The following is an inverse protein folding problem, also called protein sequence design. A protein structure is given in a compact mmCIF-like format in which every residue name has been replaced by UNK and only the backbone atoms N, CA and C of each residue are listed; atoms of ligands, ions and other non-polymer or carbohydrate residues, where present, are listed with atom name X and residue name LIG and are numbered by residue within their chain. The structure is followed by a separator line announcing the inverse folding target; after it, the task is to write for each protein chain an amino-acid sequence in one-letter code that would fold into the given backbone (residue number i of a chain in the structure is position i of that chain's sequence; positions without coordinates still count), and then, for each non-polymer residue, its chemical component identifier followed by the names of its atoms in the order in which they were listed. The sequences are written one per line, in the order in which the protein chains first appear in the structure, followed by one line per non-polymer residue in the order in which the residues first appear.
data_IF_091078582253
#
_entry.id   IF_091078582253
#
_cell.length_a   1.000
_cell.length_b   1.000
_cell.length_c   1.000
_cell.angle_alpha   90.00
_cell.angle_beta   90.00
_cell.angle_gamma   90.00
#
_symmetry.space_group_name_H-M   'P 1'
#
loop_
_entity.id
_entity.type
_entity.pdbx_description
1 polymer ?
#
# COMPACT_ATOMS: atom_id res chain seq x y z
N UNK A 1 20.02 -22.10 27.17
CA UNK A 1 20.64 -21.21 25.99
C UNK A 1 19.53 -20.81 25.52
N UNK A 2 19.30 -19.63 25.67
CA UNK A 2 17.87 -19.13 25.14
C UNK A 2 17.91 -18.96 23.60
N UNK A 3 16.87 -19.65 22.88
CA UNK A 3 16.48 -19.33 21.56
C UNK A 3 15.39 -17.90 21.76
N UNK A 4 16.02 -16.67 21.68
CA UNK A 4 15.51 -15.25 21.15
C UNK A 4 15.12 -15.54 19.47
N UNK A 5 14.53 -16.56 19.38
CA UNK A 5 14.25 -16.38 18.17
C UNK A 5 12.98 -15.15 17.46
N UNK A 6 14.14 -14.14 17.12
CA UNK A 6 13.19 -12.78 16.85
C UNK A 6 12.05 -13.37 15.69
N UNK A 7 10.96 -12.77 16.32
CA UNK A 7 10.15 -12.84 15.96
C UNK A 7 9.54 -11.81 14.85
N UNK A 8 10.59 -11.49 14.38
CA UNK A 8 10.65 -10.41 12.84
C UNK A 8 10.38 -11.40 12.24
N UNK A 9 8.94 -10.96 11.48
CA UNK A 9 8.23 -10.96 9.98
C UNK A 9 9.11 -10.21 9.29
N UNK A 10 9.99 -11.15 8.37
CA UNK A 10 10.61 -10.55 7.27
C UNK A 10 9.73 -9.46 6.53
N UNK A 11 10.45 -8.16 6.78
CA UNK A 11 10.00 -6.91 6.30
C UNK A 11 10.99 -7.02 5.08
N UNK A 12 9.59 -6.95 4.05
CA UNK A 12 9.83 -6.62 2.26
C UNK A 12 9.77 -5.68 1.55
N UNK A 13 10.57 -5.14 0.70
CA UNK A 13 10.51 -3.77 -0.32
C UNK A 13 9.41 -4.29 -1.32
N UNK A 14 7.94 -3.37 -1.36
CA UNK A 14 7.35 -3.42 -2.52
C UNK A 14 7.26 -2.11 -3.47
N UNK A 15 6.40 -1.92 -4.31
CA UNK A 15 6.54 -0.83 -5.16
C UNK A 15 5.08 -0.88 -5.72
N UNK A 16 4.61 0.27 -5.92
CA UNK A 16 3.02 0.53 -6.64
C UNK A 16 3.56 0.70 -7.72
N UNK A 17 2.23 0.01 -8.73
CA UNK A 17 2.59 0.02 -9.81
C UNK A 17 0.92 0.46 -10.67
N UNK A 18 1.33 1.83 -11.62
CA UNK A 18 -0.05 1.83 -12.09
C UNK A 18 -0.56 2.94 -10.77
N UNK A 19 -1.37 4.00 -11.49
CA UNK A 19 -2.43 4.30 -10.20
C UNK A 19 -1.95 5.96 -10.00
N UNK A 20 -2.44 6.79 -9.02
CA UNK A 20 -2.04 7.48 -8.39
C UNK A 20 -0.89 7.65 -7.86
N UNK A 21 -0.35 6.76 -7.49
CA UNK A 21 0.88 6.59 -6.35
C UNK A 21 1.82 5.84 -7.33
N UNK A 22 1.53 5.72 -8.33
CA UNK A 22 3.03 5.06 -8.79
C UNK A 22 4.26 5.13 -9.04
N UNK A 23 5.06 3.96 -8.47
CA UNK A 23 6.61 3.98 -7.52
C UNK A 23 6.88 4.46 -6.72
N UNK A 24 5.78 4.62 -5.85
CA UNK A 24 5.92 4.54 -4.22
C UNK A 24 6.43 3.09 -3.90
N UNK A 25 7.53 3.31 -3.22
CA UNK A 25 8.10 2.57 -2.37
C UNK A 25 8.15 1.68 -0.85
N UNK A 26 7.20 0.80 -0.79
CA UNK A 26 6.63 0.80 0.70
C UNK A 26 7.84 -0.34 1.53
N UNK A 27 7.53 -0.64 2.67
CA UNK A 27 7.91 -1.45 3.42
C UNK A 27 6.81 -2.30 3.81
N UNK A 28 6.45 -3.82 3.86
CA UNK A 28 5.59 -4.61 4.23
C UNK A 28 5.78 -5.59 5.08
N UNK A 29 5.07 -6.23 5.73
CA UNK A 29 5.84 -7.01 6.44
C UNK A 29 4.23 -8.34 6.27
N UNK A 30 4.36 -9.33 6.13
CA UNK A 30 3.87 -10.65 5.93
C UNK A 30 2.68 -10.74 4.12
N UNK A 31 3.43 -9.59 3.66
CA UNK A 31 2.63 -9.22 1.80
C UNK A 31 1.40 -9.11 2.10
N UNK A 32 0.85 -8.38 2.65
CA UNK A 32 -0.55 -8.10 2.67
C UNK A 32 -1.37 -8.17 1.18
N UNK A 33 -2.49 -8.41 1.10
CA UNK A 33 -3.00 -8.95 -0.50
C UNK A 33 -3.46 -7.38 -1.23
N UNK A 34 -3.39 -6.91 -0.06
CA UNK A 34 -4.63 -5.38 -0.10
C UNK A 34 -3.11 -4.44 0.54
N UNK A 35 -3.18 -3.18 -0.17
CA UNK A 35 -2.39 -1.53 0.37
C UNK A 35 -3.61 -0.61 -0.03
N UNK A 36 -3.71 -0.06 1.14
CA UNK A 36 -4.75 1.33 0.70
C UNK A 36 -3.73 2.49 0.76
N UNK A 37 -4.11 3.42 -0.05
CA UNK A 37 -3.17 4.71 -0.43
C UNK A 37 -4.14 5.94 -0.29
N UNK A 38 -4.16 6.71 1.25
CA UNK A 38 -5.19 7.79 1.40
C UNK A 38 -4.14 9.29 0.78
N UNK A 39 -4.85 10.26 0.40
CA UNK A 39 -4.34 10.79 -0.49
C UNK A 39 -5.43 12.55 -0.26
N UNK A 40 -5.12 13.18 0.59
CA UNK A 40 -5.99 14.41 1.56
C UNK A 40 -6.44 15.37 0.05
N UNK A 41 -7.89 15.25 -0.24
CA UNK A 41 -8.39 16.70 -0.86
C UNK A 41 -8.35 18.05 -0.58
N UNK A 42 -8.39 18.80 -1.25
CA UNK A 42 -8.26 20.23 -1.30
C UNK A 42 -9.66 20.49 -1.21
N UNK A 43 -10.58 21.03 -0.32
CA UNK A 43 -12.10 21.33 0.00
C UNK A 43 -12.36 22.71 -0.18
N UNK A 44 -12.93 23.22 -1.13
CA UNK A 44 -13.04 24.55 -1.33
C UNK A 44 -14.40 25.38 0.03
N UNK A 45 -15.16 24.41 0.35
CA UNK A 45 -16.29 24.64 1.31
C UNK A 45 -16.66 23.30 2.08
N UNK A 46 -15.86 23.22 3.49
CA UNK A 46 -16.56 21.81 4.14
C UNK A 46 -17.56 22.73 4.79
N UNK A 47 -18.76 22.07 5.02
CA UNK A 47 -19.61 22.42 6.45
C UNK A 47 -19.58 21.94 7.14
N UNK A 48 -18.88 22.27 8.66
CA UNK A 48 -18.69 21.12 9.69
C UNK A 48 -17.93 20.52 9.82
N UNK A 49 -16.61 21.18 8.95
CA UNK A 49 -15.35 20.51 9.54
C UNK A 49 -14.85 18.70 9.04
N UNK A 50 -16.24 19.14 7.67
CA UNK A 50 -15.37 17.73 7.17
C UNK A 50 -14.39 17.74 6.09
N UNK A 51 -13.59 16.34 6.43
CA UNK A 51 -12.20 16.53 5.36
C UNK A 51 -12.70 14.90 4.26
N UNK A 52 -12.12 15.35 2.83
CA UNK A 52 -12.54 14.24 1.69
C UNK A 52 -10.72 14.18 1.95
N UNK A 53 -11.10 12.84 1.61
CA UNK A 53 -9.53 11.86 1.16
C UNK A 53 -10.11 10.99 -0.21
N UNK A 54 -8.95 11.32 -1.24
CA UNK A 54 -8.87 9.99 -1.93
C UNK A 54 -8.45 8.69 -1.83
N UNK A 55 -9.49 7.65 -1.84
CA UNK A 55 -8.65 6.25 -1.28
C UNK A 55 -7.92 5.44 -2.73
N UNK A 56 -7.19 4.87 -2.84
CA UNK A 56 -6.82 3.87 -3.65
C UNK A 56 -6.49 2.74 -3.40
N UNK A 57 -6.39 1.89 -4.03
CA UNK A 57 -6.49 0.25 -3.56
C UNK A 57 -5.61 -0.50 -4.49
N UNK A 58 -4.49 -0.64 -3.78
CA UNK A 58 -3.59 -1.80 -4.69
C UNK A 58 -3.62 -2.94 -4.55
N UNK A 59 -3.36 -3.76 -5.19
CA UNK A 59 -3.53 -5.53 -4.76
C UNK A 59 -2.23 -6.30 -5.17
N UNK A 60 -1.73 -7.51 -4.24
CA UNK A 60 -1.01 -7.97 -4.46
C UNK A 60 -0.41 -8.12 -6.28
N UNK A 61 0.26 -8.21 -6.94
CA UNK A 61 0.59 -8.87 -8.20
C UNK A 61 1.06 -10.15 -8.11
N UNK A 62 1.08 -11.10 -8.61
CA UNK A 62 1.42 -12.10 -8.93
C UNK A 62 2.91 -11.90 -9.30
N UNK A 63 3.52 -12.06 -8.44
CA UNK A 63 5.32 -12.37 -8.44
C UNK A 63 5.91 -12.51 -9.99
N UNK A 64 6.75 -10.79 -10.19
CA UNK A 64 6.59 -11.33 -11.47
C UNK A 64 8.83 -11.66 -11.43
N UNK A 65 8.31 -13.40 -10.94
CA UNK A 65 10.28 -13.71 -11.24
C UNK A 65 10.46 -13.11 -9.50
N UNK A 66 12.00 -12.85 -9.58
CA UNK A 66 12.72 -12.76 -8.53
C UNK A 66 12.49 -11.32 -8.77
N UNK A 67 12.25 -10.81 -9.16
CA UNK A 67 11.83 -8.55 -8.39
C UNK A 67 11.34 -8.68 -7.07
N UNK A 68 11.37 -6.83 -6.83
CA UNK A 68 11.04 -6.82 -6.21
C UNK A 68 9.37 -7.06 -5.82
N UNK A 69 8.84 -7.05 -4.96
CA UNK A 69 7.46 -7.40 -4.68
C UNK A 69 6.48 -5.71 -5.03
N UNK A 70 5.36 -6.36 -6.19
CA UNK A 70 4.77 -5.35 -6.77
C UNK A 70 3.24 -5.66 -6.28
N UNK A 71 2.83 -3.88 -6.14
CA UNK A 71 1.11 -3.89 -5.93
C UNK A 71 0.62 -3.23 -6.83
N UNK A 72 -0.11 -3.95 -7.89
CA UNK A 72 -1.08 -3.01 -8.54
C UNK A 72 -2.51 -2.58 -8.89
N UNK A 73 -2.29 -1.14 -9.21
CA UNK A 73 -3.51 -0.50 -9.68
C UNK A 73 -4.81 -1.03 -9.43
N UNK A 74 -5.84 -1.26 -8.23
CA UNK A 74 -7.28 -1.18 -8.53
C UNK A 74 -8.22 -0.63 -8.61
N UNK A 75 -8.70 -0.67 -9.87
CA UNK A 75 -9.50 0.71 -10.19
C UNK A 75 -10.85 -0.04 -9.70
N UNK A 76 -10.99 -0.76 -10.00
CA UNK A 76 -12.58 -1.32 -9.91
C UNK A 76 -12.94 -1.76 -8.17
N UNK A 77 -11.95 -1.39 -7.21
CA UNK A 77 -12.15 -1.37 -5.82
C UNK A 77 -12.90 0.21 -5.20
N UNK A 78 -13.82 0.19 -4.60
CA UNK A 78 -14.38 1.15 -4.53
C UNK A 78 -14.49 2.25 -3.58
#
# INVERSE_FOLDING_TARGET
MGMDTDCTTPEEHAVLVGGPAHGLRLRVTDRPPVVQVTRPCEVEAAPGGVRAEALYVYRLGLPAGEGPLSYGYDAASP
#
